data_IF_980071188951
#
_entry.id   IF_980071188951
#
_cell.length_a   1.000
_cell.length_b   1.000
_cell.length_c   1.000
_cell.angle_alpha   90.00
_cell.angle_beta   90.00
_cell.angle_gamma   90.00
#
_symmetry.space_group_name_H-M   'P 1'
#
loop_
_entity.id
_entity.type
_entity.pdbx_description
1 polymer ?
#
# COMPACT_ATOMS: atom_id res chain seq x y z
N UNK A 1 16.40 32.49 12.57
CA UNK A 1 15.83 31.53 12.99
C UNK A 1 15.99 30.10 12.26
N UNK A 2 16.08 28.86 12.91
CA UNK A 2 16.75 27.73 12.21
C UNK A 2 15.60 27.17 11.68
N UNK A 3 15.21 27.10 10.55
CA UNK A 3 14.46 25.76 10.26
C UNK A 3 14.74 24.78 10.45
N UNK A 4 13.95 24.14 11.92
CA UNK A 4 14.03 22.58 12.30
C UNK A 4 13.19 21.93 10.65
N UNK A 5 14.06 21.24 9.92
CA UNK A 5 13.99 20.18 9.09
C UNK A 5 13.19 19.05 9.66
N UNK A 6 12.02 19.15 10.41
CA UNK A 6 11.44 17.91 10.85
C UNK A 6 10.82 16.96 10.24
N UNK A 7 11.75 15.63 10.52
CA UNK A 7 11.36 14.35 9.74
C UNK A 7 11.09 13.89 8.07
N UNK A 8 12.44 13.62 8.19
CA UNK A 8 12.12 12.87 7.27
C UNK A 8 12.12 11.56 8.14
N UNK A 9 10.51 10.92 7.81
CA UNK A 9 10.12 9.73 8.43
C UNK A 9 10.71 8.90 8.65
N UNK A 10 11.28 7.82 9.70
CA UNK A 10 11.76 7.10 9.44
C UNK A 10 11.44 5.75 9.64
N UNK A 11 11.93 4.81 8.68
CA UNK A 11 11.41 3.36 8.66
C UNK A 11 10.95 2.88 9.88
N UNK A 12 9.72 2.38 9.90
CA UNK A 12 9.76 1.84 11.70
C UNK A 12 10.68 0.62 11.96
N UNK A 13 10.68 0.48 13.23
CA UNK A 13 11.90 0.20 13.54
C UNK A 13 11.57 -1.34 13.69
N UNK A 14 10.66 -2.05 13.43
CA UNK A 14 9.28 -3.27 12.93
C UNK A 14 10.01 -4.09 11.90
N UNK A 15 10.65 -4.90 12.35
CA UNK A 15 10.32 -5.89 11.23
C UNK A 15 9.25 -6.70 10.95
N UNK A 16 8.48 -8.02 10.24
CA UNK A 16 7.61 -8.80 9.97
C UNK A 16 8.57 -10.01 10.83
N UNK A 17 7.86 -10.44 11.50
CA UNK A 17 8.62 -12.09 11.85
C UNK A 17 9.17 -12.58 10.96
N UNK A 18 10.05 -13.71 11.24
CA UNK A 18 10.43 -14.37 9.85
C UNK A 18 9.37 -15.84 9.81
N UNK A 19 8.34 -16.18 10.78
CA UNK A 19 7.83 -17.18 10.49
C UNK A 19 6.49 -16.64 10.09
N UNK A 20 6.26 -15.21 9.80
CA UNK A 20 5.22 -14.79 9.53
C UNK A 20 5.61 -14.60 7.82
N UNK A 21 6.78 -14.10 7.56
CA UNK A 21 7.04 -14.16 6.27
C UNK A 21 7.05 -15.43 5.44
N UNK A 22 7.82 -16.71 6.27
CA UNK A 22 7.83 -17.92 5.38
C UNK A 22 5.81 -18.29 5.47
N UNK A 23 5.22 -18.08 6.66
CA UNK A 23 3.64 -18.53 6.20
C UNK A 23 2.97 -17.54 5.10
N UNK A 24 3.65 -16.72 4.76
CA UNK A 24 2.92 -15.56 3.48
C UNK A 24 3.39 -16.29 2.30
N UNK A 25 4.33 -16.53 2.42
CA UNK A 25 5.46 -17.25 1.07
C UNK A 25 4.52 -18.61 0.94
N UNK A 26 4.30 -19.73 2.07
CA UNK A 26 3.49 -20.66 1.92
C UNK A 26 2.05 -20.87 1.37
N UNK A 27 1.30 -19.75 2.18
CA UNK A 27 0.01 -18.89 1.32
C UNK A 27 0.19 -18.61 -0.34
N UNK A 28 1.39 -18.66 -0.90
CA UNK A 28 1.01 -17.95 -1.88
C UNK A 28 1.88 -16.57 -2.42
N UNK A 29 2.57 -15.88 -1.31
CA UNK A 29 3.43 -14.79 -1.70
C UNK A 29 4.44 -15.01 -2.68
N UNK A 30 4.86 -14.56 -3.67
CA UNK A 30 6.42 -14.35 -4.48
C UNK A 30 7.71 -13.65 -3.49
N UNK A 31 8.53 -14.25 -2.75
CA UNK A 31 9.64 -13.64 -1.90
C UNK A 31 10.73 -13.51 -2.92
N UNK A 32 11.63 -12.18 -3.34
CA UNK A 32 12.39 -11.89 -3.59
C UNK A 32 14.12 -11.33 -2.69
N UNK A 33 14.87 -12.26 -2.70
CA UNK A 33 16.11 -11.45 -1.90
C UNK A 33 16.84 -10.43 -2.35
N UNK A 34 17.31 -9.16 -2.04
CA UNK A 34 17.93 -7.91 -2.04
C UNK A 34 18.89 -7.60 -1.89
N UNK A 35 19.87 -7.94 -2.46
CA UNK A 35 21.42 -7.47 -2.09
C UNK A 35 21.59 -6.26 -1.55
N UNK A 36 21.82 -5.77 -0.25
CA UNK A 36 22.31 -4.21 0.03
C UNK A 36 21.53 -4.56 1.66
N UNK A 37 21.41 -5.30 2.59
CA UNK A 37 20.93 -5.11 4.05
C UNK A 37 22.31 -4.29 4.67
N UNK A 38 21.87 -3.39 5.63
CA UNK A 38 22.62 -2.34 6.90
C UNK A 38 23.50 -3.53 7.14
N UNK A 39 24.98 -2.51 6.94
CA UNK A 39 26.04 -3.19 7.68
C UNK A 39 26.08 -3.73 8.97
N UNK A 40 25.85 -4.71 9.27
CA UNK A 40 25.61 -4.99 10.60
C UNK A 40 24.20 -5.71 11.33
N UNK A 41 23.31 -5.62 10.00
CA UNK A 41 21.81 -6.51 10.45
C UNK A 41 22.05 -7.55 9.48
N UNK A 42 22.24 -8.57 10.29
CA UNK A 42 22.64 -9.85 9.43
C UNK A 42 21.18 -10.33 8.95
N UNK A 43 19.86 -9.71 8.85
CA UNK A 43 19.12 -10.15 7.45
C UNK A 43 19.09 -9.50 6.50
N UNK A 44 18.79 -10.36 5.71
CA UNK A 44 19.00 -10.12 4.08
C UNK A 44 17.58 -9.31 3.50
N UNK A 45 17.67 -8.15 3.14
CA UNK A 45 16.50 -7.28 2.49
C UNK A 45 15.67 -7.97 1.63
N UNK A 46 14.50 -8.30 2.07
CA UNK A 46 13.40 -8.59 1.05
C UNK A 46 12.37 -8.23 0.53
N UNK A 47 11.89 -8.76 -0.54
CA UNK A 47 10.40 -8.18 -0.78
C UNK A 47 9.93 -9.17 -0.97
N UNK A 48 8.27 -8.88 -0.55
CA UNK A 48 7.13 -9.55 -0.71
C UNK A 48 6.46 -8.65 -1.57
N UNK A 49 6.09 -9.84 -2.39
CA UNK A 49 4.91 -9.27 -3.66
C UNK A 49 3.66 -10.30 -3.55
N UNK A 50 2.75 -9.63 -3.48
CA UNK A 50 1.10 -10.24 -3.39
C UNK A 50 0.45 -10.24 -4.27
N UNK A 51 -0.07 -11.28 -5.36
CA UNK A 51 -1.13 -10.64 -5.89
C UNK A 51 -2.62 -9.44 -6.14
N UNK A 52 -3.11 -9.70 -4.95
CA UNK A 52 -4.05 -9.18 -4.47
C UNK A 52 -4.74 -9.75 -2.95
N UNK A 53 -5.36 -8.75 -2.98
CA UNK A 53 -6.04 -8.72 -1.11
C UNK A 53 -6.79 -9.44 -0.58
N UNK A 54 -7.23 -10.21 -1.44
CA UNK A 54 -8.38 -11.73 -1.00
C UNK A 54 -7.48 -12.51 -0.84
N UNK A 55 -6.34 -12.66 -0.82
CA UNK A 55 -5.09 -13.78 -0.94
C UNK A 55 -5.05 -14.15 0.36
N UNK A 56 -4.61 -15.19 0.93
CA UNK A 56 -4.48 -16.18 1.93
C UNK A 56 -3.33 -15.23 2.64
N UNK A 57 -2.05 -15.00 1.11
CA UNK A 57 -1.01 -14.37 2.19
C UNK A 57 -1.33 -13.08 2.42
N UNK A 58 -1.92 -11.95 1.59
CA UNK A 58 -2.62 -10.69 2.33
C UNK A 58 -3.24 -10.97 3.76
N UNK A 59 -4.40 -11.51 4.33
CA UNK A 59 -4.77 -12.04 4.92
C UNK A 59 -3.92 -12.58 6.25
N UNK A 60 -3.34 -12.87 6.20
CA UNK A 60 -1.79 -13.40 7.08
C UNK A 60 -0.95 -11.97 7.51
N UNK A 61 -0.77 -11.07 6.47
CA UNK A 61 -0.17 -9.90 6.81
C UNK A 61 -0.77 -8.77 7.59
N UNK A 62 -2.31 -8.68 6.80
CA UNK A 62 -2.89 -7.79 7.82
C UNK A 62 -3.94 -8.50 9.34
N UNK A 63 -3.74 -9.76 9.68
CA UNK A 63 -3.84 -10.16 11.21
C UNK A 63 -2.50 -9.50 11.69
N UNK A 64 -1.47 -9.68 11.05
CA UNK A 64 -0.33 -9.07 11.64
C UNK A 64 -0.63 -7.70 12.14
N UNK A 65 -0.89 -6.95 11.07
CA UNK A 65 -0.74 -5.18 11.42
C UNK A 65 -1.86 -5.20 12.46
N UNK A 66 -2.43 -5.51 12.47
CA UNK A 66 -4.13 -5.34 13.94
C UNK A 66 -3.14 -5.65 14.86
N UNK A 67 -2.52 -6.43 15.44
CA UNK A 67 -1.45 -7.03 16.40
C UNK A 67 -0.18 -6.29 16.93
N UNK A 68 -0.34 -5.17 15.91
CA UNK A 68 1.08 -4.42 16.19
C UNK A 68 0.74 -2.67 17.03
N UNK A 69 -0.70 -2.80 17.51
CA UNK A 69 -0.53 -1.46 18.12
C UNK A 69 -0.43 -0.07 17.33
N UNK A 70 -0.07 0.77 17.87
CA UNK A 70 0.61 2.19 17.08
C UNK A 70 2.19 2.09 16.46
N UNK A 71 2.18 1.59 15.60
CA UNK A 71 3.24 0.99 14.45
C UNK A 71 2.73 1.46 13.29
N UNK A 72 3.09 2.54 12.57
CA UNK A 72 3.28 3.11 11.61
C UNK A 72 4.32 3.00 10.34
N UNK A 73 3.56 2.19 9.32
CA UNK A 73 4.41 1.65 8.20
C UNK A 73 4.64 2.61 7.04
N UNK A 74 5.34 2.61 6.41
CA UNK A 74 5.78 3.94 5.27
C UNK A 74 5.00 2.92 4.29
N UNK A 75 4.30 4.05 3.68
CA UNK A 75 3.21 3.69 2.34
C UNK A 75 3.39 4.27 1.06
N UNK A 76 3.02 3.77 -0.04
CA UNK A 76 3.15 4.35 -1.29
C UNK A 76 2.63 3.32 -2.35
N UNK A 77 2.04 4.26 -3.27
CA UNK A 77 1.76 3.30 -4.37
C UNK A 77 2.63 3.55 -5.49
N UNK A 78 2.85 2.74 -6.47
CA UNK A 78 3.85 2.41 -7.61
C UNK A 78 3.51 1.95 -8.36
N UNK A 79 3.33 1.82 -9.45
CA UNK A 79 3.53 1.17 -11.00
C UNK A 79 4.50 -0.29 -11.32
N UNK A 80 3.78 -1.62 -10.18
CA UNK A 80 4.75 -2.78 -10.24
C UNK A 80 3.39 -3.76 -10.77
N UNK A 81 3.50 -3.84 -12.24
CA UNK A 81 2.49 -4.83 -12.35
C UNK A 81 3.53 -6.11 -12.53
N UNK A 82 2.36 -7.63 -12.10
CA UNK A 82 3.37 -8.56 -12.20
C UNK A 82 3.81 -8.80 -14.21
N UNK A 83 4.91 -9.53 -14.37
CA UNK A 83 5.09 -9.62 -15.46
C UNK A 83 3.67 -10.62 -16.46
N UNK A 84 3.08 -11.18 -15.73
CA UNK A 84 1.83 -11.84 -16.38
C UNK A 84 0.53 -10.65 -16.66
N UNK A 85 0.67 -9.73 -16.27
CA UNK A 85 -0.69 -8.65 -16.42
C UNK A 85 0.82 -7.38 -17.61
N UNK A 86 1.59 -7.68 -17.71
CA UNK A 86 1.85 -6.58 -18.67
C UNK A 86 1.26 -6.86 -19.77
N UNK A 87 1.26 -5.79 -20.87
CA UNK A 87 0.33 -6.11 -22.15
C UNK A 87 -0.98 -6.50 -22.00
N UNK A 88 -1.67 -7.18 -20.68
CA UNK A 88 -2.86 -7.86 -21.31
C UNK A 88 -3.90 -6.65 -20.85
N UNK A 89 -5.08 -6.73 -21.24
CA UNK A 89 -5.87 -5.58 -21.16
C UNK A 89 -6.23 -5.76 -19.74
N UNK A 90 -6.28 -6.52 -18.78
CA UNK A 90 -5.96 -5.92 -17.43
C UNK A 90 -4.72 -4.91 -16.81
N UNK A 91 -4.52 -4.40 -17.63
CA UNK A 91 -2.97 -3.40 -17.11
C UNK A 91 -3.08 -2.30 -17.92
N UNK A 92 -3.28 -1.42 -16.97
CA UNK A 92 -3.68 -0.18 -18.14
C UNK A 92 -2.50 0.44 -18.78
N UNK A 93 -3.40 1.60 -19.65
CA UNK A 93 -2.22 1.78 -20.82
C UNK A 93 -1.62 3.00 -20.05
N UNK A 94 -0.01 2.87 -20.71
CA UNK A 94 0.87 3.35 -20.18
C UNK A 94 0.82 5.32 -19.83
N UNK A 95 0.05 5.60 -20.54
CA UNK A 95 -0.70 7.18 -20.10
C UNK A 95 -1.69 7.13 -19.43
N UNK A 96 -2.27 6.55 -18.97
CA UNK A 96 -2.87 6.54 -17.68
C UNK A 96 -2.37 6.42 -16.40
N UNK A 97 -0.96 5.68 -16.47
CA UNK A 97 -0.29 5.37 -14.78
C UNK A 97 0.05 6.40 -14.04
N UNK A 98 0.47 7.89 -14.85
CA UNK A 98 0.82 9.14 -14.05
C UNK A 98 -0.35 9.71 -12.98
N UNK A 99 -1.51 9.29 -13.82
CA UNK A 99 -2.81 10.13 -13.24
C UNK A 99 -3.27 8.97 -12.22
N UNK A 100 -3.21 7.45 -12.51
CA UNK A 100 -3.59 6.63 -11.38
C UNK A 100 -3.09 6.96 -10.33
N UNK A 101 -1.21 6.79 -10.55
CA UNK A 101 -0.27 7.24 -9.48
C UNK A 101 -0.55 8.08 -8.49
N UNK A 102 -0.79 9.46 -8.99
CA UNK A 102 -1.21 10.65 -8.50
C UNK A 102 -2.18 10.41 -7.49
N UNK A 103 -3.50 10.10 -8.21
CA UNK A 103 -4.70 9.93 -7.48
C UNK A 103 -4.51 8.63 -6.12
N UNK A 104 -3.89 7.43 -6.55
CA UNK A 104 -3.58 6.29 -5.39
C UNK A 104 -2.51 6.95 -4.12
N UNK A 105 -2.12 8.09 -4.32
CA UNK A 105 -0.93 7.88 -3.52
C UNK A 105 -1.19 9.46 -2.92
N UNK A 106 -2.32 10.39 -3.37
CA UNK A 106 -3.25 11.51 -3.13
C UNK A 106 -4.25 10.52 -1.95
N UNK A 107 -4.91 9.61 -1.91
CA UNK A 107 -5.90 8.92 -1.08
C UNK A 107 -5.07 8.92 0.03
N UNK A 108 -3.77 7.61 -0.38
CA UNK A 108 -3.25 7.15 1.07
C UNK A 108 -2.50 8.95 1.64
N UNK A 109 -2.04 9.55 1.43
CA UNK A 109 -1.62 10.66 1.76
C UNK A 109 -3.24 11.26 2.93
N UNK A 110 -4.06 11.41 1.83
CA UNK A 110 -5.13 12.44 2.68
C UNK A 110 -5.92 11.49 3.92
N UNK A 111 -5.34 9.99 3.78
CA UNK A 111 -5.99 9.03 4.98
C UNK A 111 -4.86 8.72 5.87
N UNK A 112 -3.47 9.13 5.34
CA UNK A 112 -2.36 8.71 6.41
C UNK A 112 -2.91 9.19 8.03
N UNK A 113 -3.32 10.08 8.37
CA UNK A 113 -3.62 10.75 9.30
C UNK A 113 -4.77 10.08 10.64
N UNK A 114 -5.90 9.59 9.73
CA UNK A 114 -6.79 8.77 10.11
C UNK A 114 -6.92 7.45 11.21
N UNK A 115 -7.07 8.00 12.70
CA UNK A 115 -7.12 6.44 13.20
C UNK A 115 -8.35 5.03 12.87
N UNK A 116 -8.13 4.00 13.36
CA UNK A 116 -9.56 3.17 13.61
C UNK A 116 -10.49 3.61 14.06
N UNK A 117 -10.60 4.62 15.10
CA UNK A 117 -11.95 5.25 15.12
C UNK A 117 -12.99 5.94 14.16
N UNK A 118 -11.73 6.40 12.64
CA UNK A 118 -12.20 6.92 11.27
C UNK A 118 -12.84 6.21 10.55
N UNK A 119 -13.13 4.85 11.18
CA UNK A 119 -13.39 3.86 10.49
C UNK A 119 -14.84 3.88 10.40
N UNK A 120 -14.70 4.26 8.67
CA UNK A 120 -16.51 4.58 8.05
C UNK A 120 -16.14 6.29 7.07
N UNK A 121 -15.52 7.08 7.78
CA UNK A 121 -15.19 8.22 7.50
C UNK A 121 -14.53 8.47 6.40
N UNK A 122 -13.73 7.25 5.69
CA UNK A 122 -12.51 7.67 4.90
C UNK A 122 -13.09 8.47 3.94
N UNK A 123 -14.02 8.37 3.29
CA UNK A 123 -14.56 8.88 1.78
C UNK A 123 -14.87 10.77 1.81
N UNK A 124 -15.38 10.85 3.33
CA UNK A 124 -15.73 12.28 3.86
C UNK A 124 -14.35 13.09 4.14
N UNK A 125 -13.54 12.55 4.24
CA UNK A 125 -11.97 13.20 4.12
C UNK A 125 -11.54 13.36 2.98
N UNK A 126 -11.57 12.88 1.64
CA UNK A 126 -11.30 13.24 0.22
C UNK A 126 -11.60 14.00 -0.57
N UNK A 127 -10.70 15.30 -0.49
CA UNK A 127 -11.11 16.24 -1.40
C UNK A 127 -10.90 16.18 -2.96
N UNK A 128 -10.26 14.95 -3.64
CA UNK A 128 -9.75 14.86 -4.40
C UNK A 128 -7.73 14.44 -4.87
N UNK A 129 -7.80 14.56 -6.07
CA UNK A 129 -6.22 14.26 -6.29
C UNK A 129 -5.59 15.36 -5.97
N UNK A 130 -4.31 15.46 -5.15
CA UNK A 130 -3.81 16.56 -4.63
C UNK A 130 -2.62 17.12 -5.91
N UNK A 131 -2.53 18.29 -5.61
CA UNK A 131 -1.64 18.93 -6.81
C UNK A 131 -0.20 18.90 -6.73
N UNK A 132 0.32 18.83 -5.48
CA UNK A 132 1.49 18.41 -5.52
C UNK A 132 1.98 16.64 -5.50
N UNK A 133 3.83 16.35 -6.03
CA UNK A 133 4.20 15.25 -6.35
C UNK A 133 3.65 14.65 -4.76
N UNK A 134 3.26 13.68 -4.61
CA UNK A 134 2.96 12.62 -3.63
C UNK A 134 3.88 11.79 -2.87
N UNK A 135 4.51 11.93 -1.68
CA UNK A 135 5.76 11.12 -1.64
C UNK A 135 5.10 9.85 -0.93
N UNK A 136 6.06 8.45 -0.19
CA UNK A 136 5.82 8.24 0.81
C UNK A 136 5.77 8.50 2.40
N UNK A 137 4.72 8.30 2.67
CA UNK A 137 3.65 8.73 3.94
C UNK A 137 3.56 7.61 5.20
N UNK A 138 4.02 7.80 6.36
CA UNK A 138 3.88 7.54 7.38
C UNK A 138 2.12 6.68 7.54
N UNK A 139 1.30 6.10 7.70
CA UNK A 139 -0.14 5.60 7.60
C UNK A 139 -0.17 5.70 9.09
N UNK A 140 -0.98 6.26 9.85
CA UNK A 140 -1.22 5.97 11.24
C UNK A 140 -1.97 4.59 11.39
N UNK A 141 -1.09 4.30 12.11
CA UNK A 141 -1.43 2.55 12.37
C UNK A 141 -0.84 1.59 11.40
N UNK A 142 -0.90 0.67 11.14
CA UNK A 142 -0.38 -0.51 9.96
C UNK A 142 -1.58 -1.17 9.92
N UNK A 143 -2.73 -0.96 10.59
CA UNK A 143 -4.40 -1.92 10.41
C UNK A 143 -4.99 -0.71 9.47
N UNK A 144 -4.94 0.88 10.14
CA UNK A 144 -5.74 1.59 8.88
C UNK A 144 -4.63 1.54 7.88
N UNK A 145 -3.73 1.23 7.54
CA UNK A 145 -3.63 1.11 6.06
C UNK A 145 -3.13 -0.06 5.47
N UNK A 146 -4.35 -0.59 5.79
CA UNK A 146 -5.01 -2.06 5.21
C UNK A 146 -6.16 -2.67 5.15
N UNK A 147 -7.02 -1.87 6.45
CA UNK A 147 -7.93 -1.86 6.43
C UNK A 147 -9.17 -0.61 5.66
N UNK A 148 -8.48 0.12 6.10
CA UNK A 148 -9.07 1.95 5.45
C UNK A 148 -8.57 2.19 4.25
N UNK A 149 -6.99 2.09 4.06
CA UNK A 149 -6.72 3.01 2.86
C UNK A 149 -7.07 1.98 1.14
N UNK A 150 -6.73 0.98 1.56
CA UNK A 150 -6.57 0.04 0.33
C UNK A 150 -8.41 0.02 -0.48
N UNK A 151 -9.38 -0.17 0.53
CA UNK A 151 -10.86 -0.60 -0.10
C UNK A 151 -10.87 0.84 -1.02
N UNK A 152 -10.79 2.19 -0.48
CA UNK A 152 -10.71 3.32 -0.82
C UNK A 152 -10.09 3.48 -2.04
N UNK A 153 -8.80 3.39 -1.86
CA UNK A 153 -8.18 2.79 -3.47
C UNK A 153 -9.13 2.18 -4.32
N UNK A 154 -9.54 0.97 -3.78
CA UNK A 154 -10.08 0.11 -4.83
C UNK A 154 -11.22 0.86 -5.78
N UNK A 155 -12.07 2.01 -5.24
CA UNK A 155 -13.16 2.47 -5.30
C UNK A 155 -12.91 3.94 -4.74
N UNK A 156 -12.65 4.76 -5.12
CA UNK A 156 -12.66 6.32 -4.20
C UNK A 156 -13.32 7.15 -4.94
N UNK A 157 -14.66 6.89 -4.95
CA UNK A 157 -15.95 7.62 -5.69
C UNK A 157 -15.24 8.46 -6.90
N UNK A 158 -16.08 9.75 -7.33
CA UNK A 158 -16.31 10.45 -8.67
C UNK A 158 -15.06 11.75 -8.44
N UNK A 159 -15.09 11.97 -7.34
CA UNK A 159 -13.53 12.80 -6.92
C UNK A 159 -12.29 12.33 -7.25
N UNK A 160 -12.03 11.31 -7.90
CA UNK A 160 -11.00 10.69 -8.47
C UNK A 160 -11.09 10.07 -9.74
N UNK A 161 -10.99 10.55 -10.42
CA UNK A 161 -12.04 10.29 -12.21
C UNK A 161 -10.98 9.39 -12.83
N UNK A 162 -9.64 9.36 -13.26
CA UNK A 162 -8.67 8.49 -13.23
C UNK A 162 -8.74 7.49 -13.09
N UNK A 163 -8.99 6.73 -11.69
CA UNK A 163 -9.18 5.25 -11.07
C UNK A 163 -10.94 5.24 -11.43
N UNK A 164 -11.36 6.34 -11.12
CA UNK A 164 -12.82 5.67 -11.24
C UNK A 164 -13.40 5.12 -12.75
N UNK A 165 -12.70 5.65 -13.55
CA UNK A 165 -12.77 5.78 -15.13
C UNK A 165 -12.88 5.01 -15.77
N UNK A 166 -11.75 3.76 -14.54
CA UNK A 166 -11.42 1.96 -14.97
C UNK A 166 -12.61 1.00 -15.29
N UNK A 167 -12.96 0.23 -15.65
CA UNK A 167 -13.42 -0.76 -15.61
C UNK A 167 -13.20 -1.72 -14.08
N UNK A 168 -13.83 -2.36 -13.87
CA UNK A 168 -13.82 -3.25 -12.94
C UNK A 168 -12.67 -4.25 -13.27
N UNK A 169 -12.18 -4.68 -12.35
CA UNK A 169 -11.07 -6.14 -12.17
C UNK A 169 -9.84 -5.42 -13.16
N UNK A 170 -9.78 -4.21 -13.67
CA UNK A 170 -8.37 -3.93 -14.13
C UNK A 170 -7.68 -3.17 -13.28
N UNK A 171 -6.31 -3.67 -13.12
CA UNK A 171 -4.79 -3.21 -11.94
C UNK A 171 -4.83 -1.92 -12.17
N UNK A 172 -5.02 -1.46 -11.03
CA UNK A 172 -4.59 0.31 -10.81
C UNK A 172 -3.05 0.46 -10.48
N UNK A 173 -2.78 0.32 -9.16
CA UNK A 173 -1.06 -0.26 -9.18
C UNK A 173 -0.79 -1.25 -7.87
N UNK A 174 0.57 -1.11 -7.48
CA UNK A 174 0.72 -1.83 -6.25
C UNK A 174 0.78 -0.96 -5.13
N UNK A 175 0.44 -1.48 -4.13
CA UNK A 175 0.82 -0.66 -2.84
C UNK A 175 1.59 -1.26 -2.35
N UNK A 176 2.83 -0.48 -1.41
CA UNK A 176 4.04 -1.19 -0.99
C UNK A 176 3.94 0.05 0.47
N UNK A 177 4.69 -1.52 1.62
CA UNK A 177 4.86 -0.63 2.72
C UNK A 177 5.70 -0.89 2.92
N UNK A 178 6.94 -0.36 3.60
CA UNK A 178 8.36 -0.03 4.06
C UNK A 178 8.46 -0.58 5.52
N UNK A 179 9.17 -1.63 5.43
CA UNK A 179 9.51 -2.11 7.06
C UNK A 179 10.94 -2.30 7.09
N UNK A 180 11.39 -2.50 8.46
CA UNK A 180 12.96 -2.53 8.47
C UNK A 180 13.44 -3.78 7.65
N UNK A 181 14.23 -4.19 6.56
CA UNK A 181 14.46 -5.27 6.27
C UNK A 181 13.69 -6.30 5.43
N UNK A 182 12.35 -5.81 5.34
CA UNK A 182 11.47 -5.92 4.12
C UNK A 182 10.54 -5.13 3.91
N UNK A 183 10.59 -5.71 2.26
CA UNK A 183 9.38 -4.44 1.73
C UNK A 183 7.81 -5.59 1.54
N UNK A 184 7.06 -5.40 1.88
CA UNK A 184 5.54 -5.58 1.81
C UNK A 184 5.15 -5.27 0.49
N UNK A 185 4.41 -6.03 -0.88
CA UNK A 185 3.88 -4.85 -1.80
C UNK A 185 2.30 -5.95 -1.87
N UNK A 186 1.25 -5.24 -2.22
CA UNK A 186 0.40 -5.83 -2.78
C UNK A 186 -0.62 -5.22 -3.99
N UNK A 187 -0.54 -6.11 -4.91
CA UNK A 187 -1.42 -5.58 -6.63
C UNK A 187 -3.13 -5.39 -5.99
N UNK A 188 -3.59 -4.01 -6.31
CA UNK A 188 -4.65 -3.15 -6.24
C UNK A 188 -5.44 -3.25 -7.52
N UNK A 189 -6.37 -3.63 -7.43
CA UNK A 189 -7.82 -3.53 -8.70
C UNK A 189 -8.38 -2.86 -8.22
N UNK A 190 -9.55 -2.19 -9.65
CA UNK A 190 -10.85 -1.82 -8.95
C UNK A 190 -11.39 -2.58 -8.84
N UNK A 191 -12.43 -2.52 -7.44
CA UNK A 191 -13.30 -3.24 -7.22
C UNK A 191 -14.89 -3.19 -7.31
N UNK A 192 -15.94 -3.98 -7.54
CA UNK A 192 -17.17 -3.70 -7.76
C UNK A 192 -17.81 -3.65 -6.19
N UNK A 193 -17.11 -4.00 -5.23
CA UNK A 193 -17.29 -4.25 -3.91
C UNK A 193 -17.44 -2.65 -3.43
N UNK A 194 -18.42 -2.64 -3.01
CA UNK A 194 -18.64 -1.49 -2.12
C UNK A 194 -18.17 -2.31 -0.40
N UNK A 195 -16.56 -2.37 -0.51
CA UNK A 195 -15.81 -2.87 0.69
C UNK A 195 -15.79 -2.35 1.84
N UNK A 196 -17.09 -2.22 2.39
CA UNK A 196 -16.93 -1.97 3.74
C UNK A 196 -18.19 -2.27 4.35
N UNK A 197 -18.12 -3.34 5.15
CA UNK A 197 -18.89 -3.39 6.54
C UNK A 197 -17.46 -4.54 7.21
#
# INVERSE_FOLDING_TARGET
MASTCTGLRRVPPCAPPPELIAAMVDAGAHMEEVEGGEEGDDRPLCVLRIDKVESKAWKLYQDWTELLGDVDPLVQAVFAPSTALVGTPLCPPLTLVGGILNEANSIINQLAPLSTEDSGKGEDVLTGPLQAPVMMVNVDRASVSTTVVLPVIANPGDKYPVIHAMPYGQYICTIQYVWTGVFISVGMYRSNATVLA
#
